data_IF_859219350998
#
_entry.id   IF_859219350998
#
_cell.length_a   1.000
_cell.length_b   1.000
_cell.length_c   1.000
_cell.angle_alpha   90.00
_cell.angle_beta   90.00
_cell.angle_gamma   90.00
#
_symmetry.space_group_name_H-M   'P 1'
#
loop_
_entity.id
_entity.type
_entity.pdbx_description
1 polymer ?
#
# COMPACT_ATOMS: atom_id res chain seq x y z
N UNK A 1 3.87 -11.54 -2.74
CA UNK A 1 2.98 -10.48 -1.77
C UNK A 1 3.25 -10.53 -0.23
N UNK A 2 3.71 -9.32 0.16
CA UNK A 2 3.90 -9.10 1.31
C UNK A 2 2.82 -9.12 2.27
N UNK A 3 3.24 -10.40 3.82
CA UNK A 3 2.18 -10.36 4.64
C UNK A 3 1.44 -8.90 5.39
N UNK A 4 1.76 -7.96 5.27
CA UNK A 4 0.76 -6.41 4.98
C UNK A 4 -0.50 -7.10 4.67
N UNK A 5 -0.44 -7.51 3.37
CA UNK A 5 -2.02 -7.74 2.34
C UNK A 5 -3.14 -8.37 3.60
N UNK A 6 -2.45 -9.16 4.47
CA UNK A 6 -3.20 -10.30 4.78
C UNK A 6 -3.93 -9.76 6.15
N UNK A 7 -3.23 -8.76 6.82
CA UNK A 7 -3.68 -8.40 8.22
C UNK A 7 -4.87 -7.23 8.30
N UNK A 8 -5.42 -6.76 7.30
CA UNK A 8 -6.85 -6.27 6.91
C UNK A 8 -7.68 -7.65 7.40
N UNK A 9 -7.54 -8.96 7.02
CA UNK A 9 -7.95 -9.30 6.67
C UNK A 9 -8.30 -10.34 7.89
N UNK A 10 -7.66 -10.69 9.02
CA UNK A 10 -6.55 -11.25 10.22
C UNK A 10 -7.97 -10.54 10.88
N UNK A 11 -7.46 -8.81 10.95
CA UNK A 11 -8.74 -8.10 11.63
C UNK A 11 -9.39 -8.19 11.35
N UNK A 12 -10.26 -8.29 10.45
CA UNK A 12 -11.85 -8.63 10.03
C UNK A 12 -12.35 -10.21 9.83
N UNK A 13 -11.45 -10.99 10.54
CA UNK A 13 -11.77 -12.14 11.00
C UNK A 13 -11.94 -12.16 12.68
N UNK A 14 -11.81 -11.30 13.56
CA UNK A 14 -11.54 -11.00 14.62
C UNK A 14 -12.85 -10.28 15.38
N UNK A 15 -13.39 -9.57 14.17
CA UNK A 15 -13.94 -8.53 14.37
C UNK A 15 -15.51 -8.90 14.60
N UNK A 16 -16.16 -8.51 14.86
CA UNK A 16 -17.90 -8.47 14.79
C UNK A 16 -18.38 -7.60 13.52
N UNK A 17 -19.11 -8.64 13.04
CA UNK A 17 -19.71 -7.19 11.36
C UNK A 17 -19.90 -5.75 11.88
N UNK A 18 -20.29 -5.63 12.41
CA UNK A 18 -20.56 -4.04 13.13
C UNK A 18 -19.05 -3.27 13.28
N UNK A 19 -18.53 -4.40 13.91
CA UNK A 19 -16.87 -3.46 13.74
C UNK A 19 -15.87 -3.69 12.70
N UNK A 20 -16.17 -4.79 11.75
CA UNK A 20 -15.33 -4.67 10.48
C UNK A 20 -14.94 -3.64 9.80
N UNK A 21 -15.51 -2.65 9.83
CA UNK A 21 -15.14 -1.14 9.42
C UNK A 21 -13.97 -0.32 9.31
N UNK A 22 -14.20 -0.75 11.14
CA UNK A 22 -13.26 0.34 11.91
C UNK A 22 -11.96 -0.74 12.19
N UNK A 23 -12.09 -1.94 12.33
CA UNK A 23 -10.67 -2.35 12.28
C UNK A 23 -9.85 -2.27 11.09
N UNK A 24 -10.33 -2.53 10.00
CA UNK A 24 -10.16 -2.28 8.39
C UNK A 24 -9.08 -0.63 9.24
N UNK A 25 -9.75 0.15 9.02
CA UNK A 25 -9.37 1.30 9.11
C UNK A 25 -8.16 1.80 10.43
N UNK A 26 -8.16 1.00 11.94
CA UNK A 26 -6.65 1.12 12.25
C UNK A 26 -5.65 0.45 11.31
N UNK A 27 -5.84 -0.90 11.01
CA UNK A 27 -4.63 -1.23 9.78
C UNK A 27 -4.46 -0.48 9.10
N UNK A 28 -5.13 0.47 8.33
CA UNK A 28 -4.97 1.23 7.49
C UNK A 28 -4.10 2.66 8.23
N UNK A 29 -4.57 2.97 9.38
CA UNK A 29 -4.05 4.10 10.43
C UNK A 29 -2.32 3.82 10.58
N UNK A 30 -2.16 2.44 11.23
CA UNK A 30 -0.79 1.56 11.08
C UNK A 30 -0.27 1.77 10.07
N UNK A 31 -0.70 1.92 8.77
CA UNK A 31 0.14 1.82 7.35
C UNK A 31 0.24 3.64 7.00
N UNK A 32 -0.44 4.52 8.10
CA UNK A 32 0.02 5.63 7.97
C UNK A 32 0.97 6.09 8.39
N UNK A 33 1.29 5.74 9.60
CA UNK A 33 1.92 5.94 10.85
C UNK A 33 3.77 5.23 10.23
N UNK A 34 3.34 4.43 9.54
CA UNK A 34 5.00 3.72 9.39
C UNK A 34 5.00 4.34 8.08
N UNK A 35 4.31 5.18 7.18
CA UNK A 35 5.30 6.15 6.04
C UNK A 35 5.31 7.81 6.61
N UNK A 36 5.20 7.92 7.77
CA UNK A 36 6.04 9.14 8.07
C UNK A 36 6.41 8.79 9.16
N UNK A 37 6.95 7.55 10.01
CA UNK A 37 8.18 6.79 10.97
C UNK A 37 9.18 6.21 10.22
N UNK A 38 8.92 5.92 9.30
CA UNK A 38 9.80 4.54 8.22
C UNK A 38 11.16 5.87 8.12
N UNK A 39 10.67 6.60 7.02
CA UNK A 39 12.05 7.68 6.20
C UNK A 39 12.24 8.43 7.12
N UNK A 40 11.64 8.48 8.35
CA UNK A 40 12.57 9.58 9.23
C UNK A 40 13.34 8.96 10.11
N UNK A 41 13.01 7.95 10.74
CA UNK A 41 13.88 6.96 11.20
C UNK A 41 15.27 6.51 10.15
N UNK A 42 14.90 6.02 8.98
CA UNK A 42 16.04 6.10 7.91
C UNK A 42 16.86 7.40 7.90
N UNK A 43 16.40 8.50 8.32
CA UNK A 43 17.17 9.76 7.47
C UNK A 43 18.09 9.92 9.25
N UNK A 44 18.17 9.13 10.18
CA UNK A 44 18.47 9.38 11.55
C UNK A 44 19.76 7.80 11.41
N UNK A 45 19.47 6.75 11.01
CA UNK A 45 20.49 6.00 10.51
C UNK A 45 21.28 5.40 9.41
N UNK A 46 20.66 6.31 8.50
CA UNK A 46 21.33 5.53 7.57
C UNK A 46 22.79 5.69 7.09
N UNK A 47 23.50 7.06 8.13
CA UNK A 47 24.71 7.26 8.11
C UNK A 47 25.25 7.32 9.69
N UNK A 48 24.30 6.81 10.67
CA UNK A 48 25.20 6.44 11.58
C UNK A 48 26.50 5.22 11.87
N UNK A 49 26.75 4.61 10.53
CA UNK A 49 27.81 3.77 10.55
C UNK A 49 28.82 4.34 9.72
N UNK A 50 30.07 3.83 9.79
CA UNK A 50 31.09 4.19 8.61
C UNK A 50 30.80 3.17 7.03
N UNK A 51 29.87 2.37 7.25
CA UNK A 51 29.41 1.91 6.16
C UNK A 51 27.55 2.45 5.79
N UNK A 52 27.87 3.14 4.54
CA UNK A 52 26.14 4.05 4.48
C UNK A 52 25.22 2.29 4.54
N UNK A 53 24.10 2.76 5.11
CA UNK A 53 23.00 2.17 5.56
C UNK A 53 22.70 0.74 6.24
N UNK A 54 23.86 0.55 6.98
CA UNK A 54 24.08 -0.19 8.04
C UNK A 54 23.35 -0.01 9.07
N UNK A 55 22.63 1.21 9.78
CA UNK A 55 22.08 1.65 10.93
C UNK A 55 20.98 0.85 10.13
N UNK A 56 20.41 1.72 9.12
CA UNK A 56 19.08 1.26 8.31
C UNK A 56 19.00 -0.20 8.53
N UNK A 57 19.10 -1.08 7.91
CA UNK A 57 19.14 -2.55 8.25
C UNK A 57 19.38 -3.28 9.62
N UNK A 58 20.04 -2.36 10.41
CA UNK A 58 19.71 -2.61 11.75
C UNK A 58 18.81 -2.65 12.24
N UNK A 59 18.35 -1.35 12.14
CA UNK A 59 16.75 -0.60 12.44
C UNK A 59 15.68 -1.64 12.10
N UNK A 60 15.93 -1.71 10.95
CA UNK A 60 14.67 -2.93 10.58
C UNK A 60 14.70 -3.90 11.00
N UNK A 61 15.95 -4.98 11.24
CA UNK A 61 15.94 -6.41 12.16
C UNK A 61 16.07 -5.94 13.82
N UNK A 62 15.94 -4.69 14.66
CA UNK A 62 15.47 -4.46 15.53
C UNK A 62 13.64 -4.35 15.48
N UNK A 63 13.45 -3.53 14.32
CA UNK A 63 11.77 -3.65 14.48
C UNK A 63 10.95 -4.99 13.83
N UNK A 64 11.50 -5.81 13.24
CA UNK A 64 11.25 -7.34 12.76
C UNK A 64 11.15 -7.95 13.91
N UNK A 65 12.22 -7.59 15.08
CA UNK A 65 12.16 -8.30 16.40
C UNK A 65 10.89 -8.06 17.43
N UNK A 66 11.43 -6.69 17.75
CA UNK A 66 10.04 -6.44 18.14
C UNK A 66 8.21 -6.96 17.59
N UNK A 67 8.41 -6.54 16.37
CA UNK A 67 6.89 -7.12 15.70
C UNK A 67 6.57 -8.41 16.00
N UNK A 68 7.96 -9.23 15.94
CA UNK A 68 7.43 -10.85 16.40
C UNK A 68 7.47 -11.11 17.60
N UNK A 69 7.70 -10.09 18.67
CA UNK A 69 7.30 -10.14 20.34
C UNK A 69 6.08 -9.95 19.87
N UNK A 70 5.37 -9.05 19.40
CA UNK A 70 3.64 -8.68 19.73
C UNK A 70 3.33 -9.98 18.76
N UNK A 71 3.48 -10.40 17.98
CA UNK A 71 2.72 -11.80 17.59
C UNK A 71 2.82 -12.64 19.00
N UNK A 72 3.37 -12.76 19.98
CA UNK A 72 3.23 -13.64 21.01
C UNK A 72 1.91 -12.93 22.13
N UNK A 73 1.56 -11.68 21.96
CA UNK A 73 0.47 -10.93 23.00
C UNK A 73 -0.90 -11.59 21.99
N UNK A 74 -1.00 -11.47 20.82
CA UNK A 74 -2.10 -11.93 20.13
C UNK A 74 -2.37 -13.39 20.35
N UNK A 75 -3.78 -12.98 21.27
CA UNK A 75 -4.47 -14.02 21.05
C UNK A 75 -5.69 -14.66 20.12
N UNK A 76 -4.96 -15.36 19.16
CA UNK A 76 -5.69 -15.41 17.78
C UNK A 76 -6.39 -16.85 18.02
N UNK A 77 -7.90 -16.51 17.47
CA UNK A 77 -8.65 -17.84 17.47
C UNK A 77 -7.82 -19.09 17.22
N UNK A 78 -8.17 -20.27 17.84
CA UNK A 78 -7.99 -21.53 16.61
C UNK A 78 -8.65 -21.66 15.53
N UNK A 79 -7.82 -22.43 15.12
CA UNK A 79 -8.12 -22.86 13.58
C UNK A 79 -10.10 -23.64 13.75
N UNK A 80 -10.26 -23.98 14.60
CA UNK A 80 -11.69 -24.44 14.81
C UNK A 80 -12.57 -24.07 14.91
N UNK A 81 -12.31 -22.53 15.46
CA UNK A 81 -12.76 -21.26 15.68
C UNK A 81 -13.28 -20.29 14.33
N UNK A 82 -12.37 -20.67 13.30
CA UNK A 82 -12.68 -20.08 12.14
C UNK A 82 -13.70 -21.19 10.88
N UNK A 83 -13.31 -22.77 11.08
CA UNK A 83 -13.66 -23.54 10.53
C UNK A 83 -15.35 -23.51 10.53
N UNK A 84 -16.09 -23.40 12.22
CA UNK A 84 -17.22 -22.97 12.45
C UNK A 84 -17.78 -21.97 11.83
N UNK A 85 -17.39 -21.21 11.31
CA UNK A 85 -18.07 -19.75 10.77
C UNK A 85 -18.17 -19.94 9.37
N UNK A 86 -17.67 -20.49 8.69
CA UNK A 86 -17.95 -20.98 6.95
C UNK A 86 -18.40 -22.03 6.68
N UNK A 87 -20.10 -21.96 6.35
CA UNK A 87 -20.73 -23.06 5.33
C UNK A 87 -18.98 -22.81 4.16
N UNK A 88 -18.32 -23.67 3.93
CA UNK A 88 -17.56 -23.64 2.97
C UNK A 88 -18.19 -23.96 1.27
N UNK A 89 -18.75 -22.60 0.60
CA UNK A 89 -19.10 -22.04 -0.52
C UNK A 89 -18.09 -22.90 -1.29
N UNK A 90 -18.60 -23.85 -1.98
CA UNK A 90 -17.68 -24.96 -3.27
C UNK A 90 -17.08 -23.84 -3.30
N UNK A 91 -15.59 -23.68 -3.54
CA UNK A 91 -14.35 -22.96 -4.26
C UNK A 91 -14.81 -23.15 -5.73
N UNK A 92 -15.10 -22.19 -6.45
CA UNK A 92 -14.65 -21.80 -7.42
C UNK A 92 -13.31 -22.07 -8.32
N UNK A 93 -12.87 -22.68 -9.21
CA UNK A 93 -11.97 -22.99 -9.92
C UNK A 93 -11.51 -21.48 -10.44
N UNK A 94 -10.17 -21.69 -10.19
CA UNK A 94 -9.60 -20.61 -11.49
C UNK A 94 -9.97 -20.47 -13.02
N UNK A 95 -10.76 -21.13 -13.36
CA UNK A 95 -10.76 -21.71 -14.83
C UNK A 95 -12.19 -20.92 -14.95
N UNK A 96 -13.28 -20.72 -13.76
CA UNK A 96 -14.17 -20.27 -13.71
C UNK A 96 -14.21 -18.31 -13.09
N UNK A 97 -12.79 -18.68 -12.32
CA UNK A 97 -13.06 -17.17 -11.98
C UNK A 97 -12.29 -16.03 -13.39
N UNK A 98 -11.77 -16.69 -13.96
CA UNK A 98 -11.36 -16.08 -15.32
C UNK A 98 -12.21 -16.06 -16.64
N UNK A 99 -13.33 -16.62 -16.36
CA UNK A 99 -14.35 -16.11 -17.49
C UNK A 99 -15.25 -14.96 -16.86
N UNK A 100 -15.25 -15.02 -15.94
CA UNK A 100 -16.22 -13.70 -15.58
C UNK A 100 -15.05 -12.13 -16.40
N UNK A 101 -15.36 -11.36 -17.13
CA UNK A 101 -14.39 -10.49 -17.43
C UNK A 101 -14.56 -9.08 -16.67
N UNK A 102 -15.58 -9.47 -15.58
CA UNK A 102 -15.21 -8.43 -14.62
C UNK A 102 -13.82 -8.62 -13.56
N UNK A 103 -13.85 -9.95 -13.27
CA UNK A 103 -12.61 -10.50 -12.32
C UNK A 103 -11.38 -10.03 -13.45
N UNK A 104 -11.40 -10.77 -14.49
CA UNK A 104 -10.23 -10.30 -15.66
C UNK A 104 -9.84 -8.71 -15.38
N UNK A 105 -10.79 -8.06 -15.57
CA UNK A 105 -10.53 -6.16 -15.65
C UNK A 105 -9.65 -6.01 -14.26
N UNK A 106 -10.69 -6.59 -13.40
CA UNK A 106 -10.16 -6.24 -12.03
C UNK A 106 -8.72 -6.72 -11.40
N UNK A 107 -8.17 -7.65 -11.67
CA UNK A 107 -6.91 -8.46 -11.78
C UNK A 107 -6.13 -7.68 -12.63
N UNK A 108 -6.57 -7.30 -13.67
CA UNK A 108 -5.08 -6.54 -14.73
C UNK A 108 -4.83 -5.33 -14.44
N UNK A 109 -6.17 -3.90 -13.55
CA UNK A 109 -6.13 -2.98 -13.40
C UNK A 109 -5.45 -3.21 -11.48
N UNK A 110 -5.41 -3.93 -11.25
CA UNK A 110 -4.51 -3.89 -9.78
C UNK A 110 -3.40 -4.32 -10.11
N UNK A 111 -3.08 -5.69 -11.08
CA UNK A 111 -1.20 -5.57 -11.48
C UNK A 111 -0.91 -4.63 -11.90
N UNK A 112 -1.59 -3.82 -12.84
CA UNK A 112 -0.85 -2.48 -13.38
C UNK A 112 -0.62 -1.49 -12.87
N UNK A 113 -1.60 -1.18 -12.04
CA UNK A 113 -1.39 -0.14 -10.54
C UNK A 113 -0.52 -0.03 -9.56
N UNK A 114 0.03 -2.04 -9.18
CA UNK A 114 0.88 -2.19 -8.38
C UNK A 114 1.97 -2.68 -8.86
N UNK A 115 2.42 -2.75 -10.30
CA UNK A 115 3.62 -2.71 -11.25
C UNK A 115 4.00 -1.31 -11.56
N UNK A 116 3.48 -0.43 -11.91
CA UNK A 116 3.76 0.93 -11.91
C UNK A 116 3.96 1.55 -10.47
N UNK A 117 3.68 1.08 -9.73
CA UNK A 117 3.58 1.90 -8.44
C UNK A 117 5.19 1.27 -8.31
N UNK A 118 5.61 -0.01 -8.29
CA UNK A 118 6.95 -0.18 -7.41
C UNK A 118 7.86 -0.07 -8.21
N UNK A 119 7.57 0.07 -9.31
CA UNK A 119 8.77 0.59 -11.15
C UNK A 119 9.22 1.78 -9.85
N UNK A 120 8.38 2.78 -10.66
CA UNK A 120 8.37 4.16 -9.89
C UNK A 120 8.91 4.58 -8.50
N UNK A 121 8.51 4.14 -7.50
CA UNK A 121 8.42 3.97 -5.80
C UNK A 121 10.06 3.71 -5.99
N UNK A 122 10.88 2.48 -6.45
CA UNK A 122 12.12 1.82 -6.43
C UNK A 122 13.21 2.39 -7.08
N UNK A 123 12.79 3.33 -8.18
CA UNK A 123 13.54 4.00 -8.62
C UNK A 123 13.64 5.49 -9.00
N UNK A 124 12.97 5.76 -7.81
CA UNK A 124 12.81 7.35 -8.06
C UNK A 124 14.03 7.90 -6.90
N UNK A 125 13.84 7.28 -5.99
CA UNK A 125 15.18 7.66 -4.68
C UNK A 125 16.59 7.84 -5.41
N UNK A 126 16.88 6.44 -6.13
CA UNK A 126 18.72 6.63 -7.07
C UNK A 126 17.97 7.94 -7.90
N UNK A 127 16.87 8.00 -9.13
CA UNK A 127 16.63 9.47 -10.07
C UNK A 127 17.46 10.47 -8.73
N UNK A 128 16.64 10.56 -7.50
CA UNK A 128 16.64 11.69 -7.05
C UNK A 128 18.34 12.28 -6.72
N UNK A 129 18.53 11.34 -5.80
CA UNK A 129 20.42 11.30 -5.53
C UNK A 129 21.03 11.22 -6.73
N UNK A 130 20.37 10.62 -7.93
CA UNK A 130 21.50 10.94 -8.92
C UNK A 130 21.34 12.18 -10.00
N UNK A 131 20.35 12.62 -9.98
CA UNK A 131 20.33 14.06 -10.16
C UNK A 131 21.02 14.96 -9.43
N UNK A 132 21.69 14.99 -7.90
CA UNK A 132 22.53 15.83 -7.60
C UNK A 132 21.52 16.05 -6.20
N UNK A 133 20.50 15.46 -5.88
CA UNK A 133 19.76 16.15 -4.42
C UNK A 133 20.27 14.77 -3.60
N UNK A 134 19.81 15.25 -2.28
CA UNK A 134 20.14 15.14 -0.58
C UNK A 134 19.31 13.56 -0.25
N UNK A 135 19.80 12.47 -0.19
CA UNK A 135 19.13 11.41 0.44
C UNK A 135 17.97 11.61 1.08
N UNK A 136 18.36 12.45 2.27
CA UNK A 136 17.03 13.29 2.74
C UNK A 136 15.74 13.54 2.17
N UNK A 137 16.12 13.95 0.68
CA UNK A 137 15.33 14.88 0.05
C UNK A 137 14.39 13.38 -0.93
N UNK A 138 15.44 12.68 -0.94
CA UNK A 138 14.53 11.22 -1.56
C UNK A 138 13.37 10.36 -0.13
N UNK A 139 14.00 10.38 0.98
CA UNK A 139 13.39 10.34 1.99
C UNK A 139 11.66 10.74 2.35
N UNK A 140 12.20 11.97 2.33
CA UNK A 140 10.50 12.83 2.09
C UNK A 140 9.35 12.58 0.96
N UNK A 141 10.16 12.61 -0.09
CA UNK A 141 9.37 12.08 -1.17
C UNK A 141 8.99 10.78 -0.71
N UNK A 142 9.46 9.59 -1.13
CA UNK A 142 9.30 8.25 0.24
C UNK A 142 7.85 8.43 0.71
N UNK A 143 8.11 9.01 1.87
CA UNK A 143 7.14 9.78 2.63
C UNK A 143 5.66 10.34 2.27
N UNK A 144 5.63 11.36 1.39
CA UNK A 144 4.51 11.83 1.03
C UNK A 144 4.11 11.02 -0.09
N UNK A 145 5.04 10.33 -0.96
CA UNK A 145 3.97 9.02 -1.75
C UNK A 145 3.19 8.34 -0.43
N UNK A 146 3.97 7.53 0.04
CA UNK A 146 3.28 6.53 1.21
C UNK A 146 1.96 7.11 1.70
N UNK A 147 2.31 8.54 2.19
CA UNK A 147 1.09 9.41 2.88
C UNK A 147 -0.17 9.64 1.74
N UNK A 148 0.23 9.71 0.30
CA UNK A 148 -0.40 9.67 -0.71
C UNK A 148 -1.43 8.41 -0.99
N UNK A 149 -0.70 7.40 -0.66
CA UNK A 149 -1.01 6.08 -0.81
C UNK A 149 -2.20 5.69 0.35
N UNK A 150 -2.35 6.00 1.45
CA UNK A 150 -2.71 5.66 2.68
C UNK A 150 -3.71 6.27 3.30
N UNK A 151 -3.34 7.76 3.21
CA UNK A 151 -4.40 8.88 3.75
C UNK A 151 -5.88 9.11 2.64
N UNK A 152 -5.99 8.47 1.35
CA UNK A 152 -6.84 8.51 0.72
C UNK A 152 -8.10 7.42 1.17
N UNK A 153 -7.67 6.45 1.55
CA UNK A 153 -8.45 5.13 2.22
C UNK A 153 -9.27 5.22 2.81
N UNK A 154 -9.02 6.18 3.68
CA UNK A 154 -10.52 6.92 4.35
C UNK A 154 -11.40 6.87 3.86
N UNK A 155 -11.12 7.72 3.18
CA UNK A 155 -12.69 8.24 1.99
C UNK A 155 -12.59 7.27 0.65
N UNK A 156 -11.88 6.79 0.04
CA UNK A 156 -12.05 5.60 -1.20
C UNK A 156 -13.16 5.31 -1.28
N UNK A 157 -13.48 4.42 0.09
CA UNK A 157 -14.82 3.81 0.11
C UNK A 157 -16.12 4.33 0.10
N UNK A 158 -16.42 5.88 0.59
CA UNK A 158 -17.05 6.72 0.18
C UNK A 158 -17.17 7.37 -1.45
N UNK A 159 -16.29 7.36 -2.08
CA UNK A 159 -16.37 7.91 -3.46
C UNK A 159 -16.31 6.37 -4.61
N UNK A 160 -16.44 5.29 -3.94
CA UNK A 160 -16.81 3.79 -4.54
C UNK A 160 -17.78 3.89 -4.31
N UNK A 161 -19.07 4.01 -3.06
CA UNK A 161 -20.09 3.94 -2.54
C UNK A 161 -20.95 5.45 -3.69
N UNK A 162 -20.36 6.16 -3.96
CA UNK A 162 -21.00 7.12 -4.62
C UNK A 162 -21.18 7.53 -6.10
N UNK A 163 -19.65 7.05 -6.17
CA UNK A 163 -19.71 7.16 -7.98
C UNK A 163 -19.56 5.83 -8.55
N UNK A 164 -19.56 4.93 -7.81
CA UNK A 164 -19.37 3.65 -8.59
C UNK A 164 -17.72 2.99 -8.57
N UNK A 165 -17.82 1.73 -8.60
CA UNK A 165 -16.07 1.30 -8.00
C UNK A 165 -15.89 1.53 -9.95
N UNK A 166 -15.96 1.43 -11.05
CA UNK A 166 -15.52 1.27 -12.21
C UNK A 166 -14.77 2.57 -12.38
N UNK A 167 -15.91 3.76 -12.08
CA UNK A 167 -15.15 5.26 -12.21
C UNK A 167 -13.97 5.60 -11.36
N UNK A 168 -13.96 4.93 -9.44
CA UNK A 168 -12.74 5.26 -8.94
C UNK A 168 -11.97 4.43 -9.87
N UNK A 169 -11.62 3.26 -10.00
CA UNK A 169 -10.64 2.40 -10.77
C UNK A 169 -10.26 3.77 -11.92
N UNK A 170 -10.90 3.98 -12.88
CA UNK A 170 -11.00 5.25 -14.48
C UNK A 170 -9.87 6.14 -13.74
N UNK A 171 -10.25 6.54 -12.84
CA UNK A 171 -9.85 8.15 -12.02
C UNK A 171 -8.22 7.66 -11.47
N UNK A 172 -8.03 6.63 -10.70
CA UNK A 172 -7.03 6.20 -10.14
C UNK A 172 -5.28 5.84 -11.75
N UNK A 173 -6.38 5.05 -12.56
CA UNK A 173 -5.50 5.21 -13.89
C UNK A 173 -5.23 5.93 -14.24
N UNK A 174 -6.23 6.81 -14.51
CA UNK A 174 -5.54 8.46 -15.03
C UNK A 174 -4.52 9.67 -14.24
N UNK A 175 -4.91 9.10 -12.67
CA UNK A 175 -3.74 9.64 -12.09
C UNK A 175 -2.49 8.93 -11.98
N UNK A 176 -2.32 8.06 -12.16
CA UNK A 176 -1.29 7.13 -13.00
C UNK A 176 -0.19 7.35 -13.93
N UNK A 177 -1.54 7.83 -15.06
CA UNK A 177 -0.85 8.30 -16.52
C UNK A 177 -0.34 9.81 -15.99
N UNK A 178 -0.92 10.84 -15.33
CA UNK A 178 -0.60 12.15 -14.87
C UNK A 178 0.91 12.00 -14.36
N UNK A 179 0.72 11.14 -13.26
CA UNK A 179 2.16 11.10 -12.50
C UNK A 179 3.50 10.84 -13.53
N UNK A 180 3.61 10.30 -14.45
CA UNK A 180 4.16 10.01 -15.76
C UNK A 180 4.53 11.01 -16.10
N UNK A 181 3.44 12.09 -16.27
CA UNK A 181 3.13 12.68 -17.06
C UNK A 181 4.20 14.11 -16.06
N UNK A 182 4.01 14.68 -15.22
CA UNK A 182 4.82 15.06 -14.17
C UNK A 182 6.06 14.78 -14.15
N UNK A 183 6.01 13.50 -14.08
CA UNK A 183 7.75 12.93 -13.84
C UNK A 183 8.85 13.46 -14.99
N UNK A 184 8.00 13.53 -16.47
CA UNK A 184 8.63 13.72 -18.06
C UNK A 184 8.96 15.12 -17.92
N UNK A 185 8.19 16.03 -17.10
CA UNK A 185 8.39 17.15 -16.89
C UNK A 185 9.93 18.18 -16.72
N UNK A 186 10.04 17.60 -16.08
CA UNK A 186 11.73 17.67 -15.48
C UNK A 186 12.45 17.13 -14.31
N UNK A 187 13.60 17.68 -13.84
CA UNK A 187 13.73 16.59 -12.92
C UNK A 187 14.42 17.72 -11.13
N UNK A 188 13.73 18.69 -11.54
CA UNK A 188 13.09 19.52 -10.07
C UNK A 188 12.67 18.70 -8.84
N UNK A 189 12.83 19.48 -8.10
CA UNK A 189 12.29 18.01 -6.43
C UNK A 189 11.19 18.32 -6.65
N UNK A 190 10.27 18.88 -7.14
CA UNK A 190 8.85 19.62 -7.02
C UNK A 190 8.31 18.24 -8.25
N UNK A 191 9.24 18.08 -9.22
CA UNK A 191 8.95 17.07 -10.59
C UNK A 191 8.44 15.85 -9.43
N UNK A 192 9.24 15.31 -8.59
CA UNK A 192 9.61 14.21 -7.80
C UNK A 192 8.44 13.81 -6.76
N UNK A 193 8.21 15.25 -6.15
CA UNK A 193 7.13 14.94 -5.22
C UNK A 193 5.91 14.88 -5.61
N UNK A 194 5.65 15.47 -7.49
CA UNK A 194 4.09 15.98 -7.70
C UNK A 194 4.11 14.70 -8.26
N UNK A 195 4.84 13.80 -8.86
CA UNK A 195 4.62 12.92 -10.01
C UNK A 195 4.42 11.54 -8.49
N UNK A 196 5.05 11.34 -7.21
CA UNK A 196 5.09 10.44 -6.31
C UNK A 196 4.06 10.57 -5.48
N UNK A 197 3.25 12.06 -5.18
CA UNK A 197 2.30 12.11 -4.56
C UNK A 197 0.94 11.45 -5.54
N UNK A 198 1.06 11.93 -7.08
CA UNK A 198 -0.14 11.35 -7.75
C UNK A 198 -0.11 9.73 -8.33
N UNK A 199 1.16 9.03 -8.07
CA UNK A 199 1.03 8.12 -7.98
C UNK A 199 0.84 7.23 -6.95
N UNK A 200 0.67 7.55 -5.32
CA UNK A 200 0.52 7.39 -4.51
C UNK A 200 -1.32 7.11 -4.52
N UNK A 201 -1.74 8.54 -4.71
CA UNK A 201 -3.35 8.07 -5.00
C UNK A 201 -3.85 7.71 -6.02
N UNK A 202 -2.88 7.71 -7.03
CA UNK A 202 -3.60 6.90 -8.40
C UNK A 202 -3.31 5.47 -7.68
N UNK A 203 -2.75 5.05 -7.37
CA UNK A 203 -2.31 3.45 -6.89
C UNK A 203 -3.40 3.32 -5.63
N UNK A 204 -3.69 3.95 -4.97
CA UNK A 204 -4.69 3.86 -3.85
C UNK A 204 -6.50 3.53 -5.08
N UNK A 205 -6.73 4.92 -5.24
CA UNK A 205 -8.33 4.06 -6.24
C UNK A 205 -8.17 3.07 -7.09
N UNK A 206 -6.72 3.12 -7.67
CA UNK A 206 -7.01 1.15 -8.72
C UNK A 206 -6.95 0.33 -7.84
N UNK A 207 -6.30 0.40 -7.36
CA UNK A 207 -6.17 -1.06 -5.86
C UNK A 207 -6.98 -1.24 -5.22
N UNK A 208 -7.80 -0.44 -4.66
CA UNK A 208 -8.40 -0.56 -3.66
C UNK A 208 -9.76 -0.85 -4.30
N UNK A 209 -10.21 0.36 -5.54
CA UNK A 209 -10.97 -0.03 -6.34
C UNK A 209 -11.14 -1.53 -7.08
N UNK A 210 -10.12 -2.08 -7.72
CA UNK A 210 -9.74 -3.22 -8.31
C UNK A 210 -10.26 -4.80 -7.18
N UNK A 211 -9.60 -4.23 -5.98
CA UNK A 211 -9.95 -5.07 -4.54
C UNK A 211 -11.48 -5.54 -4.52
N UNK A 212 -12.30 -4.08 -4.57
CA UNK A 212 -13.46 -3.61 -3.69
C UNK A 212 -14.26 -4.84 -5.18
N UNK A 213 -13.47 -4.85 -6.44
CA UNK A 213 -14.47 -5.06 -7.22
C UNK A 213 -14.69 -6.84 -6.93
N UNK A 214 -13.24 -7.22 -6.66
CA UNK A 214 -13.15 -9.21 -6.51
C UNK A 214 -14.19 -9.24 -5.55
N UNK A 215 -14.54 -8.47 -4.66
CA UNK A 215 -15.12 -9.05 -3.17
C UNK A 215 -16.56 -8.77 -3.63
#
# INVERSE_FOLDING_TARGET
MSAQGFYRFAATDMASEAYRPKAISYVMAGGLLSAVIGPQLNKLVQDAYVIPFVGTYLAIAALNVVGMGLFFALDLPGKVAIAARGTVAKARTFAQLFRSPRIVVAVICAMVAYALMNLVMTSTPLAVVGCGFTKNNANDIVSAHVLAMFAPSFFTGHLIARFGVERVIAAGLVALGLAGLVALQGIELTNFFGALILLGIGWNFSFIGATTMLA
#
